data_IF_607463985573
#
_entry.id   IF_607463985573
#
_cell.length_a   1.000
_cell.length_b   1.000
_cell.length_c   1.000
_cell.angle_alpha   90.00
_cell.angle_beta   90.00
_cell.angle_gamma   90.00
#
_symmetry.space_group_name_H-M   'P 1'
#
loop_
_entity.id
_entity.type
_entity.pdbx_description
1 polymer ?
#
# COMPACT_ATOMS: atom_id res chain seq x y z
N UNK A 1 -38.36 -8.61 -8.74
CA UNK A 1 -36.99 -7.51 -8.74
C UNK A 1 -37.34 -6.37 -8.77
N UNK A 2 -36.57 -5.49 -8.97
CA UNK A 2 -36.74 -4.09 -9.60
C UNK A 2 -35.50 -4.10 -10.16
N UNK A 3 -35.17 -4.14 -11.92
CA UNK A 3 -34.44 -3.88 -12.68
C UNK A 3 -32.99 -2.71 -12.05
N UNK A 4 -31.66 -3.68 -12.04
CA UNK A 4 -30.69 -2.61 -11.46
C UNK A 4 -30.92 -0.94 -12.37
N UNK A 5 -30.76 0.09 -12.03
CA UNK A 5 -30.62 1.45 -12.17
C UNK A 5 -29.35 1.52 -13.07
N UNK A 6 -29.58 1.82 -14.41
CA UNK A 6 -27.58 1.64 -15.65
C UNK A 6 -27.83 2.94 -16.19
N UNK A 7 -26.40 3.47 -15.82
CA UNK A 7 -26.24 4.73 -17.10
C UNK A 7 -25.06 4.56 -18.09
N UNK A 8 -24.99 5.29 -18.65
CA UNK A 8 -24.07 4.82 -19.97
C UNK A 8 -22.72 5.34 -19.48
N UNK A 9 -21.91 4.77 -20.18
CA UNK A 9 -20.28 4.36 -19.61
C UNK A 9 -20.37 5.77 -20.25
N UNK A 10 -19.10 6.73 -19.39
CA UNK A 10 -18.55 7.87 -19.72
C UNK A 10 -18.08 7.64 -21.36
N UNK A 11 -18.30 8.61 -22.22
CA UNK A 11 -17.24 8.36 -23.58
C UNK A 11 -16.09 8.35 -23.33
N UNK A 12 -15.20 7.70 -24.03
CA UNK A 12 -13.76 7.55 -24.06
C UNK A 12 -13.24 8.12 -24.99
N UNK A 13 -12.16 8.93 -24.78
CA UNK A 13 -11.37 9.24 -26.40
C UNK A 13 -10.87 7.64 -26.93
N UNK A 14 -11.32 7.86 -28.32
CA UNK A 14 -10.82 6.71 -29.15
C UNK A 14 -9.31 7.19 -29.92
N UNK A 15 -8.87 5.47 -29.14
CA UNK A 15 -7.28 5.94 -29.56
C UNK A 15 -6.54 4.69 -30.17
N UNK A 16 -6.24 4.80 -31.60
CA UNK A 16 -5.17 3.91 -32.59
C UNK A 16 -5.01 2.95 -31.32
N UNK A 17 -4.08 1.38 -31.95
CA UNK A 17 -3.76 0.32 -32.22
C UNK A 17 -2.33 1.22 -31.09
N UNK A 18 -1.85 1.71 -32.33
CA UNK A 18 -0.42 2.37 -32.01
C UNK A 18 -0.60 3.37 -30.49
N UNK A 19 -1.21 3.95 -30.48
CA UNK A 19 -1.46 4.64 -29.23
C UNK A 19 -1.78 4.18 -28.07
N UNK A 20 -2.33 3.08 -27.96
CA UNK A 20 -2.39 2.10 -27.42
C UNK A 20 -1.48 1.56 -26.64
N UNK A 21 -1.07 0.93 -27.69
CA UNK A 21 0.62 0.45 -27.39
C UNK A 21 1.47 1.34 -26.69
N UNK A 22 1.90 2.50 -27.32
CA UNK A 22 2.46 3.53 -26.63
C UNK A 22 2.25 4.23 -25.01
N UNK A 23 1.17 4.09 -24.81
CA UNK A 23 0.47 4.81 -23.39
C UNK A 23 0.56 3.37 -23.01
N UNK A 24 0.99 2.54 -22.88
CA UNK A 24 0.87 1.12 -22.19
C UNK A 24 1.89 0.57 -21.96
N UNK A 25 3.16 0.84 -22.84
CA UNK A 25 4.59 0.91 -22.73
C UNK A 25 4.90 2.06 -21.74
N UNK A 26 4.47 3.32 -21.82
CA UNK A 26 4.94 4.24 -21.43
C UNK A 26 4.52 4.03 -19.89
N UNK A 27 3.39 3.64 -19.18
CA UNK A 27 2.98 3.47 -18.22
C UNK A 27 3.91 1.99 -17.60
N UNK A 28 3.92 1.45 -18.20
CA UNK A 28 4.95 0.07 -17.75
C UNK A 28 6.44 0.45 -17.10
N UNK A 29 7.07 1.25 -18.39
CA UNK A 29 8.56 1.87 -17.99
C UNK A 29 8.52 2.55 -16.75
N UNK A 30 7.66 3.63 -16.55
CA UNK A 30 6.98 4.02 -14.97
C UNK A 30 7.16 3.29 -14.33
N UNK A 31 6.40 2.76 -13.94
CA UNK A 31 6.18 1.63 -12.54
C UNK A 31 7.39 0.59 -12.96
N UNK A 32 8.44 0.13 -14.15
CA UNK A 32 9.53 -0.17 -14.06
C UNK A 32 10.58 0.70 -13.19
N UNK A 33 10.45 2.33 -12.80
CA UNK A 33 11.36 2.96 -11.93
C UNK A 33 10.95 2.57 -10.75
N UNK A 34 9.95 2.26 -10.30
CA UNK A 34 9.74 2.22 -8.88
C UNK A 34 10.50 1.30 -7.96
N UNK A 35 10.55 1.10 -6.66
CA UNK A 35 11.56 1.11 -6.30
C UNK A 35 10.79 1.05 -4.68
N UNK A 36 11.07 -0.04 -3.77
CA UNK A 36 10.78 0.11 -2.46
C UNK A 36 12.25 0.56 -1.50
N UNK A 37 12.23 1.71 -1.24
CA UNK A 37 12.86 2.75 -0.45
C UNK A 37 12.46 2.74 0.81
N UNK A 38 13.95 3.01 1.79
CA UNK A 38 14.20 2.59 2.91
C UNK A 38 14.87 4.18 3.37
N UNK A 39 15.37 4.90 3.06
CA UNK A 39 16.17 6.14 2.58
C UNK A 39 15.29 7.32 2.43
N UNK A 40 14.59 7.86 3.83
CA UNK A 40 14.06 8.86 3.21
C UNK A 40 14.29 10.44 3.90
N UNK A 41 14.30 11.47 3.05
CA UNK A 41 13.97 12.46 3.44
C UNK A 41 12.89 13.40 4.53
N UNK A 42 13.28 13.99 5.47
CA UNK A 42 12.36 14.52 6.41
C UNK A 42 11.24 15.70 5.55
N UNK A 43 11.72 16.09 4.12
CA UNK A 43 10.99 17.17 3.62
C UNK A 43 9.70 16.69 3.41
N UNK A 44 8.88 18.28 3.91
CA UNK A 44 7.40 18.05 3.60
C UNK A 44 6.58 17.76 2.16
N UNK A 45 5.96 16.69 2.41
CA UNK A 45 4.98 16.40 1.34
C UNK A 45 3.40 17.03 1.63
N UNK A 46 2.48 17.78 0.60
CA UNK A 46 1.52 18.66 0.58
C UNK A 46 0.73 17.55 1.09
N UNK A 47 -0.85 18.05 2.25
CA UNK A 47 -2.01 17.36 2.26
C UNK A 47 -2.52 16.57 1.46
N UNK A 48 -2.47 17.49 0.29
CA UNK A 48 -3.17 17.62 -1.30
C UNK A 48 -2.84 16.67 -2.15
N UNK A 49 -1.16 16.04 -2.05
CA UNK A 49 -0.48 14.92 -2.35
C UNK A 49 -1.08 14.09 -2.07
N UNK A 50 -1.25 13.38 -1.13
CA UNK A 50 -1.66 12.55 -0.12
C UNK A 50 -3.08 12.41 -0.63
N UNK A 51 -3.72 13.13 -0.41
CA UNK A 51 -5.64 12.97 -0.36
C UNK A 51 -5.93 12.69 -1.66
N UNK A 52 -5.09 13.32 -3.24
CA UNK A 52 -5.47 13.18 -4.49
C UNK A 52 -5.12 11.66 -4.57
N UNK A 53 -3.98 10.79 -4.15
CA UNK A 53 -3.67 9.59 -4.44
C UNK A 53 -4.19 8.54 -3.61
N UNK A 54 -4.63 8.88 -2.12
CA UNK A 54 -5.78 8.54 -1.77
C UNK A 54 -7.42 8.31 -2.61
N UNK A 55 -7.43 9.37 -3.28
CA UNK A 55 -8.88 9.02 -4.31
C UNK A 55 -8.70 8.26 -5.19
N UNK A 56 -7.26 8.31 -5.28
CA UNK A 56 -7.28 7.44 -7.07
C UNK A 56 -7.48 6.09 -6.49
N UNK A 57 -6.62 5.43 -5.40
CA UNK A 57 -6.97 3.93 -4.41
C UNK A 57 -8.37 4.05 -4.48
N UNK A 58 -9.04 4.96 -3.46
CA UNK A 58 -10.87 4.60 -3.63
C UNK A 58 -11.29 3.97 -5.33
N UNK A 59 -10.98 4.66 -5.92
CA UNK A 59 -11.45 4.25 -7.36
C UNK A 59 -11.29 2.53 -7.99
N UNK A 60 -10.75 2.24 -6.98
CA UNK A 60 -10.73 0.18 -6.98
C UNK A 60 -12.00 -0.74 -7.31
N UNK A 61 -11.86 -1.69 -7.95
CA UNK A 61 -13.16 -2.34 -8.01
C UNK A 61 -13.13 -2.98 -6.56
N UNK A 62 -14.54 -3.39 -6.61
CA UNK A 62 -14.58 -4.16 -4.83
C UNK A 62 -15.37 -5.10 -5.12
N UNK A 63 -16.00 -6.30 -4.37
CA UNK A 63 -16.69 -7.48 -4.30
C UNK A 63 -17.84 -6.68 -3.83
N UNK A 64 -19.12 -6.93 -4.98
CA UNK A 64 -20.17 -5.93 -4.57
C UNK A 64 -20.36 -4.74 -4.30
N UNK A 65 -19.29 -4.02 -4.51
CA UNK A 65 -19.04 -2.86 -4.94
C UNK A 65 -19.07 -1.99 -3.01
N UNK A 66 -18.62 -2.75 -2.53
CA UNK A 66 -18.58 -2.52 -1.00
C UNK A 66 -17.35 -1.97 -0.17
N UNK A 67 -16.23 -1.52 -1.06
CA UNK A 67 -15.47 -0.46 -0.65
C UNK A 67 -14.83 -0.88 0.57
N UNK A 68 -14.24 -2.23 0.99
CA UNK A 68 -14.19 -2.46 1.98
C UNK A 68 -12.62 -1.73 2.52
N UNK A 69 -12.01 -1.12 1.99
CA UNK A 69 -10.58 -0.19 3.02
C UNK A 69 -10.73 0.53 3.60
N UNK A 70 -9.74 0.73 4.56
CA UNK A 70 -9.65 2.00 5.54
C UNK A 70 -8.35 2.58 5.63
N UNK A 71 -8.16 3.65 4.99
CA UNK A 71 -6.83 4.83 5.02
C UNK A 71 -6.62 5.33 6.09
N UNK A 72 -5.45 5.46 6.27
CA UNK A 72 -4.84 6.17 8.12
C UNK A 72 -3.77 7.35 7.61
N UNK A 73 -4.19 8.29 6.93
CA UNK A 73 -2.83 9.03 6.61
C UNK A 73 -2.13 9.48 7.64
N UNK A 74 -0.75 9.34 8.53
CA UNK A 74 0.03 9.89 9.44
C UNK A 74 0.64 10.92 9.48
N UNK A 75 0.55 11.99 9.32
CA UNK A 75 2.09 12.85 9.48
C UNK A 75 2.61 13.25 11.12
N UNK A 76 1.73 13.24 12.36
CA UNK A 76 1.99 13.73 13.41
C UNK A 76 3.38 12.76 14.14
N UNK A 77 3.93 13.30 14.28
CA UNK A 77 5.83 12.80 14.96
C UNK A 77 5.19 12.07 16.33
N UNK A 78 4.20 12.60 17.23
CA UNK A 78 4.47 11.53 18.05
C UNK A 78 3.23 10.63 17.99
N UNK A 79 2.62 10.33 16.71
CA UNK A 79 1.58 9.21 16.98
C UNK A 79 2.97 8.00 15.71
N UNK A 80 3.56 8.71 15.11
CA UNK A 80 4.74 8.17 14.33
C UNK A 80 5.48 6.89 15.11
N UNK A 81 6.21 7.96 16.02
CA UNK A 81 6.85 7.33 17.30
C UNK A 81 6.56 6.70 17.83
N UNK A 82 5.04 6.51 18.22
CA UNK A 82 4.17 4.82 18.93
C UNK A 82 4.22 4.20 17.93
N UNK A 83 4.29 4.55 16.73
CA UNK A 83 4.14 3.45 15.53
C UNK A 83 5.61 2.79 15.30
N UNK A 84 6.64 3.50 14.96
CA UNK A 84 7.97 2.96 15.31
C UNK A 84 8.76 2.48 17.02
N UNK A 85 8.25 2.51 17.63
CA UNK A 85 8.26 1.57 19.08
C UNK A 85 7.47 0.36 18.85
N UNK A 86 6.28 0.20 18.46
CA UNK A 86 5.45 -0.80 18.89
C UNK A 86 6.20 -1.69 17.64
N UNK A 87 6.26 -1.19 16.56
CA UNK A 87 7.02 -2.09 15.05
C UNK A 87 8.28 -2.40 15.80
N UNK A 88 9.03 -1.67 15.95
CA UNK A 88 10.38 -2.05 16.10
C UNK A 88 10.86 -3.35 17.31
N UNK A 89 9.58 -3.16 18.59
CA UNK A 89 9.23 -4.24 19.17
C UNK A 89 8.76 -5.62 18.47
N UNK A 90 7.90 -5.69 17.81
CA UNK A 90 7.36 -6.67 16.89
C UNK A 90 8.29 -7.53 16.00
N UNK A 91 9.22 -6.39 15.93
CA UNK A 91 10.38 -6.57 14.67
C UNK A 91 11.89 -7.74 15.66
N UNK A 92 11.97 -7.24 16.50
CA UNK A 92 13.11 -7.62 17.74
C UNK A 92 12.50 -9.06 17.93
N UNK A 93 11.42 -9.21 18.43
CA UNK A 93 10.68 -10.92 18.98
C UNK A 93 10.62 -11.24 17.58
N UNK A 94 10.73 -10.74 16.20
CA UNK A 94 10.22 -11.90 15.06
C UNK A 94 11.84 -11.83 14.33
N UNK A 95 13.23 -11.06 14.49
CA UNK A 95 14.27 -11.52 14.23
C UNK A 95 14.95 -12.50 15.35
N UNK A 96 14.43 -12.23 17.04
CA UNK A 96 15.24 -12.95 17.83
C UNK A 96 14.61 -14.73 18.10
N UNK A 97 12.99 -14.74 17.72
CA UNK A 97 12.70 -15.71 18.12
C UNK A 97 11.58 -16.43 17.01
N UNK A 98 11.13 -16.13 16.02
CA UNK A 98 10.41 -16.40 15.68
C UNK A 98 10.62 -16.54 13.79
N UNK A 99 11.58 -15.56 13.86
CA UNK A 99 11.99 -15.92 12.15
C UNK A 99 12.72 -17.72 11.49
N UNK A 100 12.36 -17.89 11.12
CA UNK A 100 13.03 -19.23 10.49
C UNK A 100 14.68 -18.56 9.20
N UNK A 101 15.52 -19.43 9.60
CA UNK A 101 16.82 -19.51 9.23
C UNK A 101 16.61 -18.79 7.53
N UNK A 102 16.01 -19.16 7.02
CA UNK A 102 16.36 -19.04 5.35
C UNK A 102 15.18 -17.73 4.96
N UNK A 103 14.51 -17.81 6.28
CA UNK A 103 13.91 -16.25 6.10
C UNK A 103 14.62 -14.59 6.23
N UNK A 104 15.25 -15.29 7.42
CA UNK A 104 16.43 -14.41 7.90
C UNK A 104 17.66 -14.15 6.59
N UNK A 105 17.88 -15.07 6.25
CA UNK A 105 18.83 -15.50 4.98
C UNK A 105 18.45 -14.03 3.70
N UNK A 106 16.93 -14.53 3.33
CA UNK A 106 16.58 -13.76 2.41
C UNK A 106 16.02 -12.02 3.00
N UNK A 107 15.85 -11.79 4.09
CA UNK A 107 15.37 -10.28 4.48
C UNK A 107 17.12 -10.11 4.66
N UNK A 108 18.52 -10.43 5.21
CA UNK A 108 19.64 -9.77 4.85
C UNK A 108 20.11 -9.72 3.46
N UNK A 109 19.76 -10.11 2.64
CA UNK A 109 20.05 -9.58 1.30
C UNK A 109 19.29 -8.76 0.71
N UNK A 110 17.85 -7.76 1.39
CA UNK A 110 17.35 -6.45 1.39
C UNK A 110 17.89 -6.04 2.01
N UNK A 111 18.46 -5.88 3.13
CA UNK A 111 19.63 -4.87 3.75
C UNK A 111 18.48 -4.65 5.39
N UNK A 112 17.38 -5.43 5.37
CA UNK A 112 16.54 -4.76 6.66
C UNK A 112 17.11 -5.77 8.36
N UNK A 113 16.93 -4.97 8.92
CA UNK A 113 16.61 -5.89 10.55
C UNK A 113 15.90 -4.56 11.17
N UNK A 114 15.74 -5.11 12.34
CA UNK A 114 14.94 -4.42 13.90
C UNK A 114 14.72 -3.28 13.63
N UNK A 115 15.91 -2.36 13.33
CA UNK A 115 15.34 -0.51 13.56
C UNK A 115 14.40 -0.09 12.28
N UNK A 116 13.73 0.26 12.46
CA UNK A 116 12.76 1.16 11.83
C UNK A 116 12.67 2.71 11.58
N UNK A 117 14.03 3.67 11.32
CA UNK A 117 14.12 4.90 11.34
C UNK A 117 13.17 5.41 10.54
N UNK A 118 12.96 4.62 8.99
CA UNK A 118 12.07 5.24 8.48
C UNK A 118 10.56 5.62 8.53
N UNK A 119 10.11 5.50 9.85
CA UNK A 119 8.86 4.94 10.44
C UNK A 119 8.46 6.52 11.02
N UNK A 120 9.47 7.00 11.39
CA UNK A 120 9.30 8.80 11.78
C UNK A 120 9.93 9.57 10.84
N UNK A 121 11.30 9.20 10.09
CA UNK A 121 11.97 10.09 9.00
C UNK A 121 10.96 10.84 7.93
N UNK A 122 9.86 9.87 7.17
CA UNK A 122 9.04 10.02 6.20
C UNK A 122 7.98 10.52 6.75
N UNK A 123 7.78 12.02 5.99
CA UNK A 123 6.43 12.81 6.52
C UNK A 123 5.08 12.12 6.26
N UNK A 124 5.44 11.31 5.88
CA UNK A 124 3.69 10.50 5.72
C UNK A 124 3.96 8.54 6.13
N UNK A 125 3.02 8.62 6.77
CA UNK A 125 3.26 6.95 7.13
C UNK A 125 1.29 6.47 6.59
N UNK A 126 0.91 5.45 5.80
CA UNK A 126 -0.60 5.29 5.29
C UNK A 126 -0.87 4.02 5.68
N UNK A 127 -1.55 3.91 7.17
CA UNK A 127 -1.93 2.78 7.50
C UNK A 127 -3.09 2.28 6.22
N UNK A 128 -2.84 0.77 5.82
CA UNK A 128 -4.09 0.10 5.28
C UNK A 128 -4.61 -0.65 5.91
N UNK A 129 -5.93 -0.53 6.01
CA UNK A 129 -6.98 -1.70 6.72
C UNK A 129 -7.89 -2.14 5.86
N UNK A 130 -8.23 -2.98 6.02
CA UNK A 130 -9.53 -3.72 5.65
C UNK A 130 -10.47 -4.29 6.54
N UNK A 131 -11.94 -4.10 6.11
CA UNK A 131 -13.14 -4.17 6.82
C UNK A 131 -13.52 -5.14 6.70
N UNK A 132 -13.20 -6.26 8.10
CA UNK A 132 -13.37 -8.11 8.02
C UNK A 132 -15.04 -8.16 8.03
N UNK A 133 -16.00 -7.55 8.34
CA UNK A 133 -17.12 -7.46 7.85
C UNK A 133 -17.64 -6.03 8.55
N UNK A 134 -18.86 -5.15 7.64
CA UNK A 134 -19.39 -4.13 8.09
C UNK A 134 -20.11 -4.30 9.29
N UNK A 135 -20.16 -3.12 9.59
CA UNK A 135 -21.64 -2.87 10.60
C UNK A 135 -22.82 -1.81 10.45
N UNK A 136 -24.27 -2.37 9.97
CA UNK A 136 -25.03 -1.10 9.78
C UNK A 136 -25.06 0.20 10.97
N UNK A 137 -25.95 0.93 10.48
CA UNK A 137 -26.64 1.98 11.58
C UNK A 137 -27.36 1.28 12.81
N UNK A 138 -27.67 -0.14 12.36
CA UNK A 138 -28.34 -0.59 13.95
C UNK A 138 -27.33 -1.71 14.45
N UNK A 139 -26.19 -1.81 14.30
CA UNK A 139 -25.19 -2.43 14.63
C UNK A 139 -25.39 -3.66 14.21
N UNK A 140 -26.29 -4.32 13.13
CA UNK A 140 -26.15 -5.71 12.46
C UNK A 140 -24.46 -5.74 11.75
N UNK A 141 -23.80 -7.19 11.89
CA UNK A 141 -22.87 -7.10 11.19
C UNK A 141 -23.29 -8.28 9.94
N UNK A 142 -22.56 -7.60 9.13
CA UNK A 142 -22.82 -8.00 7.60
C UNK A 142 -21.54 -8.19 6.92
N UNK A 143 -21.23 -9.53 6.01
CA UNK A 143 -20.35 -10.08 5.36
C UNK A 143 -19.77 -8.60 4.40
N UNK A 144 -18.30 -8.66 4.35
CA UNK A 144 -17.76 -8.47 3.12
C UNK A 144 -17.16 -9.19 2.50
N UNK A 145 -17.30 -8.76 0.95
CA UNK A 145 -17.28 -10.18 -0.21
C UNK A 145 -15.26 -9.91 -0.86
N UNK A 146 -14.43 -10.75 -0.66
CA UNK A 146 -13.21 -10.43 -1.08
C UNK A 146 -12.79 -9.17 -0.47
N UNK A 147 -12.60 -9.01 0.94
CA UNK A 147 -12.30 -7.83 1.42
C UNK A 147 -10.61 -7.55 0.66
N UNK A 148 -9.82 -8.65 0.87
CA UNK A 148 -8.23 -8.33 1.20
C UNK A 148 -7.87 -8.59 -0.15
N UNK A 149 -8.62 -9.28 -1.63
CA UNK A 149 -8.58 -8.94 -2.65
C UNK A 149 -8.68 -7.06 -3.33
N UNK A 150 -9.59 -6.86 -2.77
CA UNK A 150 -9.95 -5.37 -3.36
C UNK A 150 -8.99 -4.38 -2.25
N UNK A 151 -8.73 -4.54 -1.57
CA UNK A 151 -7.88 -3.69 -0.60
C UNK A 151 -6.51 -3.82 -1.20
N UNK A 152 -6.21 -5.27 -1.54
CA UNK A 152 -4.82 -4.91 -2.54
C UNK A 152 -5.03 -4.30 -3.66
N UNK A 153 -6.13 -3.99 -4.39
CA UNK A 153 -6.07 -3.91 -5.87
C UNK A 153 -5.68 -2.10 -5.23
N UNK A 154 -6.87 -1.76 -4.47
CA UNK A 154 -7.17 -0.14 -4.20
C UNK A 154 -5.34 0.28 -3.98
N UNK A 155 -4.72 -0.67 -3.04
CA UNK A 155 -3.23 -0.24 -2.20
C UNK A 155 -2.00 -0.50 -3.57
N UNK A 156 -2.41 -1.42 -4.68
CA UNK A 156 -1.67 -1.30 -5.65
C UNK A 156 -1.73 0.11 -6.32
N UNK A 157 -3.03 0.74 -6.71
CA UNK A 157 -3.63 2.04 -7.39
C UNK A 157 -2.63 3.09 -6.26
N UNK A 158 -2.73 2.67 -5.12
CA UNK A 158 -2.39 4.04 -4.26
C UNK A 158 -0.59 4.09 -4.56
N UNK A 159 -0.04 2.81 -4.40
CA UNK A 159 1.61 2.93 -4.82
C UNK A 159 2.00 3.54 -6.26
N UNK A 160 0.90 3.16 -6.85
CA UNK A 160 1.30 3.99 -8.64
C UNK A 160 1.04 5.21 -8.55
N UNK A 161 -0.12 5.58 -7.65
CA UNK A 161 -0.37 7.15 -7.60
C UNK A 161 0.52 8.59 -7.32
N UNK A 162 1.30 7.10 -5.59
CA UNK A 162 2.41 8.48 -4.72
C UNK A 162 3.41 8.14 -5.99
N UNK A 163 3.76 6.89 -6.66
CA UNK A 163 5.10 6.92 -7.50
C UNK A 163 4.95 7.78 -8.90
N UNK A 164 3.62 8.20 -9.16
CA UNK A 164 3.44 9.05 -10.27
C UNK A 164 3.57 10.28 -9.91
N UNK A 165 3.17 10.69 -8.47
CA UNK A 165 3.32 12.24 -7.74
C UNK A 165 4.72 12.77 -7.43
N UNK A 166 5.92 11.41 -8.17
CA UNK A 166 7.48 11.65 -7.47
C UNK A 166 7.66 11.19 -6.28
N UNK A 167 6.67 10.42 -5.70
CA UNK A 167 7.35 9.86 -4.34
C UNK A 167 7.58 8.27 -3.97
N UNK A 168 8.50 7.97 -3.13
CA UNK A 168 8.87 6.63 -2.92
C UNK A 168 8.06 6.32 -1.79
N UNK A 169 7.84 4.99 -2.10
CA UNK A 169 7.39 4.15 -1.05
C UNK A 169 7.98 2.98 -0.33
N UNK A 170 7.53 2.42 0.85
CA UNK A 170 8.20 0.86 1.46
C UNK A 170 7.09 0.51 1.87
N UNK A 171 6.42 -0.42 1.36
CA UNK A 171 5.02 -0.96 2.38
C UNK A 171 5.85 -2.20 3.02
N UNK A 172 5.77 -1.97 5.05
CA UNK A 172 5.93 -2.72 5.72
C UNK A 172 5.05 -3.00 6.47
N UNK A 173 5.27 -4.40 6.89
CA UNK A 173 4.24 -5.53 7.02
C UNK A 173 4.99 -6.30 8.82
N UNK A 174 5.27 -5.30 9.40
CA UNK A 174 5.35 -6.21 11.03
C UNK A 174 4.08 -7.19 11.16
N UNK A 175 4.82 -8.22 11.40
CA UNK A 175 3.40 -9.10 12.15
C UNK A 175 4.01 -10.24 13.63
N UNK A 176 2.80 -9.61 14.72
CA UNK A 176 1.53 -9.12 14.12
C UNK A 176 1.40 -7.25 13.92
N UNK A 177 0.26 -7.13 13.61
CA UNK A 177 0.20 -5.68 13.04
C UNK A 177 -0.96 -5.06 14.08
N UNK A 178 -1.75 -5.74 15.03
CA UNK A 178 -2.49 -5.48 16.06
C UNK A 178 -2.04 -4.39 16.48
N UNK A 179 -0.89 -3.48 16.89
CA UNK A 179 -0.45 -2.79 17.68
C UNK A 179 -1.07 -1.16 16.84
N UNK A 180 -1.34 -1.64 15.47
CA UNK A 180 -1.77 -0.24 14.72
C UNK A 180 -3.17 0.30 14.98
N UNK A 181 -4.60 -0.62 15.63
CA UNK A 181 -5.71 -0.56 15.86
C UNK A 181 -5.67 0.11 17.26
N UNK A 182 -4.97 -0.34 17.94
CA UNK A 182 -4.70 0.54 19.47
C UNK A 182 -3.95 2.09 18.74
N UNK A 183 -2.83 2.13 18.20
CA UNK A 183 -2.06 3.27 18.54
C UNK A 183 -3.19 4.60 17.46
N UNK A 184 -3.86 3.67 16.69
CA UNK A 184 -4.33 4.48 15.84
C UNK A 184 -6.32 5.04 16.09
N UNK A 185 -6.41 3.78 17.33
CA UNK A 185 -7.76 4.20 17.87
C UNK A 185 -8.56 3.51 16.87
N UNK A 186 -8.57 2.23 15.97
CA UNK A 186 -9.25 1.62 14.82
C UNK A 186 -10.08 0.51 15.86
N UNK A 187 -11.37 0.37 15.48
CA UNK A 187 -12.20 -0.71 15.79
C UNK A 187 -11.97 -2.50 14.93
N UNK A 188 -12.23 -3.20 15.82
CA UNK A 188 -11.74 -4.68 15.67
C UNK A 188 -12.18 -5.20 14.57
N UNK A 189 -13.48 -4.95 13.93
CA UNK A 189 -13.57 -5.21 12.45
C UNK A 189 -12.56 -4.69 11.64
N UNK A 190 -12.04 -3.67 11.83
CA UNK A 190 -10.58 -2.77 10.45
C UNK A 190 -9.64 -3.42 11.09
N UNK A 191 -9.77 -4.70 10.35
CA UNK A 191 -8.10 -5.53 10.40
C UNK A 191 -6.83 -4.81 9.63
N UNK A 192 -5.68 -5.04 10.09
CA UNK A 192 -4.20 -3.96 9.94
C UNK A 192 -4.26 -5.04 8.40
N UNK A 193 -3.51 -4.09 7.13
CA UNK A 193 -3.11 -5.14 6.19
C UNK A 193 -2.02 -4.63 5.86
N UNK A 194 -1.28 -3.69 5.74
CA UNK A 194 -0.12 -2.99 5.61
C UNK A 194 -0.01 -1.74 5.82
N UNK A 195 1.33 -1.18 6.13
CA UNK A 195 1.54 0.33 6.64
C UNK A 195 2.64 0.39 5.35
N UNK A 196 2.24 1.67 4.53
CA UNK A 196 3.23 2.54 3.39
C UNK A 196 3.53 3.66 4.23
N UNK A 197 5.10 3.10 3.81
CA UNK A 197 5.97 5.02 4.83
C UNK A 197 6.01 5.39 2.94
N UNK A 198 5.93 6.39 2.96
CA UNK A 198 5.83 7.67 2.19
C UNK A 198 6.43 9.34 2.51
N UNK A 199 6.85 9.53 1.01
CA UNK A 199 8.02 10.59 1.06
C UNK A 199 8.80 10.73 0.62
N UNK A 200 9.93 11.39 -0.20
CA UNK A 200 11.05 11.99 -0.77
C UNK A 200 11.87 11.46 -0.43
N UNK A 201 12.80 10.29 -1.05
CA UNK A 201 14.03 10.07 -1.51
C UNK A 201 14.83 10.44 -0.25
N UNK A 202 16.26 10.16 0.25
CA UNK A 202 17.31 10.95 0.76
C UNK A 202 17.99 11.21 -0.66
N UNK A 203 18.99 12.17 -0.66
CA UNK A 203 19.89 12.31 -1.80
C UNK A 203 21.05 11.26 -2.32
N UNK A 204 21.14 10.91 -1.14
CA UNK A 204 22.70 9.69 -1.26
C UNK A 204 21.76 7.90 -1.12
N UNK A 205 20.10 7.68 -1.44
CA UNK A 205 19.24 7.23 -0.93
C UNK A 205 19.68 5.74 -1.81
N UNK A 206 20.12 4.69 -1.26
CA UNK A 206 20.55 3.02 -1.98
C UNK A 206 19.16 2.27 -1.96
N UNK A 207 19.12 1.41 -3.36
CA UNK A 207 18.23 0.63 -3.20
C UNK A 207 19.07 -0.42 -3.57
N UNK A 208 18.34 -1.97 -2.93
CA UNK A 208 19.26 -3.05 -3.47
C UNK A 208 19.11 -3.46 -4.29
N UNK A 209 20.00 -3.85 -4.83
CA UNK A 209 20.49 -4.56 -6.22
C UNK A 209 19.86 -5.77 -6.89
N UNK A 210 18.46 -5.94 -7.19
CA UNK A 210 17.60 -6.87 -7.61
C UNK A 210 17.10 -6.48 -8.79
N UNK A 211 16.63 -7.73 -9.37
CA UNK A 211 16.25 -8.34 -10.79
C UNK A 211 14.83 -8.51 -10.58
N UNK A 212 13.78 -7.94 -11.60
CA UNK A 212 12.60 -8.41 -11.76
C UNK A 212 12.65 -9.69 -12.64
N UNK A 213 12.14 -10.61 -12.59
CA UNK A 213 11.83 -11.25 -13.44
C UNK A 213 11.27 -11.43 -14.59
N UNK A 214 11.58 -11.49 -15.83
CA UNK A 214 10.79 -11.34 -17.62
C UNK A 214 9.22 -11.72 -17.30
N UNK A 215 8.95 -11.37 -18.13
CA UNK A 215 7.70 -11.73 -18.68
C UNK A 215 6.95 -13.05 -18.86
N UNK A 216 7.97 -13.66 -19.23
CA UNK A 216 7.96 -15.16 -19.70
C UNK A 216 7.59 -16.13 -18.65
N UNK A 217 8.26 -15.45 -17.36
CA UNK A 217 8.21 -16.02 -15.97
C UNK A 217 6.59 -16.34 -15.38
N UNK A 218 6.06 -15.08 -15.78
CA UNK A 218 4.36 -15.31 -14.78
C UNK A 218 3.18 -15.02 -15.71
N UNK A 219 3.75 -14.18 -17.53
CA UNK A 219 2.56 -14.42 -18.07
C UNK A 219 2.58 -15.38 -19.50
N UNK A 220 1.36 -15.87 -19.61
CA UNK A 220 1.32 -16.59 -21.26
C UNK A 220 -0.03 -16.32 -21.76
N UNK A 221 0.37 -16.18 -23.18
CA UNK A 221 -0.48 -16.10 -24.31
C UNK A 221 -0.90 -17.50 -24.81
N UNK A 222 -2.82 -17.14 -24.74
CA UNK A 222 -3.26 -18.15 -25.35
C UNK A 222 -3.85 -17.43 -26.98
N UNK A 223 -3.42 -17.76 -27.91
CA UNK A 223 -4.20 -17.55 -28.90
C UNK A 223 -4.26 -18.10 -30.08
#
# INVERSE_FOLDING_TARGET
MTSPSQVPLPPREPLSDDERIARARAFADELGNRRSVRDFSPRPVPREVIEACLRAAGTAPSGAHQQPWRFVAIADPEVKRRIRAAAEAEEREFYQHRAPAEWLAALAALGTDADKPFLEVAPWLIAVFYERFGVDAEGHKHKRYYPHESVGIATGLLIAALHRAGLATLTHTPSPMGFLNEVLGRPRNEMPYLLLVVGHPADDCRVPAIERLPLEAYASFLE
#
